data_IF_494519219953
#
_entry.id   IF_494519219953
#
_cell.length_a   1.000
_cell.length_b   1.000
_cell.length_c   1.000
_cell.angle_alpha   90.00
_cell.angle_beta   90.00
_cell.angle_gamma   90.00
#
_symmetry.space_group_name_H-M   'P 1'
#
loop_
_entity.id
_entity.type
_entity.pdbx_description
1 polymer ?
#
# COMPACT_ATOMS: atom_id res chain seq x y z
N UNK A 1 -20.20 -3.43 -29.23
CA UNK A 1 -20.91 -2.26 -28.82
C UNK A 1 -22.40 -2.22 -28.43
N UNK A 2 -22.70 -0.99 -27.37
CA UNK A 2 -23.59 -1.95 -26.48
C UNK A 2 -25.16 -1.05 -27.16
N UNK A 3 -26.61 -1.90 -26.79
CA UNK A 3 -27.72 -1.54 -27.80
C UNK A 3 -28.08 -0.30 -27.13
N UNK A 4 -27.88 0.26 -25.95
CA UNK A 4 -28.33 1.47 -25.57
C UNK A 4 -27.30 2.78 -24.77
N UNK A 5 -27.78 3.14 -24.64
CA UNK A 5 -26.89 5.04 -23.84
C UNK A 5 -26.87 4.28 -22.20
N UNK A 6 -28.32 3.65 -21.69
CA UNK A 6 -29.03 2.90 -20.68
C UNK A 6 -27.91 2.33 -20.97
N UNK A 7 -27.82 1.03 -21.11
CA UNK A 7 -26.71 -0.29 -21.43
C UNK A 7 -25.69 0.37 -20.74
N UNK A 8 -24.89 1.43 -21.41
CA UNK A 8 -23.63 1.87 -21.07
C UNK A 8 -23.54 2.52 -20.05
N UNK A 9 -24.83 3.32 -19.63
CA UNK A 9 -24.45 3.75 -18.28
C UNK A 9 -24.71 2.88 -17.38
N UNK A 10 -25.88 1.94 -17.05
CA UNK A 10 -25.91 0.20 -16.59
C UNK A 10 -24.95 0.05 -16.20
N UNK A 11 -23.94 -0.23 -17.01
CA UNK A 11 -22.80 -0.74 -17.36
C UNK A 11 -21.49 0.22 -16.65
N UNK A 12 -21.53 0.72 -16.87
CA UNK A 12 -20.55 1.64 -16.19
C UNK A 12 -21.07 2.13 -14.56
N UNK A 13 -22.44 1.94 -14.11
CA UNK A 13 -22.35 2.54 -12.84
C UNK A 13 -22.64 0.82 -11.94
N UNK A 14 -22.21 -0.44 -12.71
CA UNK A 14 -21.90 -1.82 -12.33
C UNK A 14 -20.34 -1.92 -12.36
N UNK A 15 -19.62 -0.98 -12.68
CA UNK A 15 -17.83 -0.92 -12.96
C UNK A 15 -17.19 -0.76 -12.03
N UNK A 16 -18.17 -0.16 -10.60
CA UNK A 16 -17.55 0.20 -8.98
C UNK A 16 -17.86 -1.10 -8.44
N UNK A 17 -18.79 -1.34 -8.22
CA UNK A 17 -19.95 -1.60 -7.36
C UNK A 17 -19.82 -3.69 -6.88
N UNK A 18 -18.59 -4.16 -7.69
CA UNK A 18 -17.90 -5.96 -7.53
C UNK A 18 -16.97 -5.71 -6.33
N UNK A 19 -15.98 -4.91 -6.62
CA UNK A 19 -14.84 -4.35 -5.44
C UNK A 19 -13.94 -6.13 -5.84
N UNK A 20 -14.38 -6.98 -6.82
CA UNK A 20 -14.24 -8.20 -6.38
C UNK A 20 -12.66 -9.25 -7.51
N UNK A 21 -11.79 -9.69 -6.90
CA UNK A 21 -10.84 -10.23 -7.31
C UNK A 21 -11.11 -11.41 -8.12
N UNK A 22 -11.07 -11.38 -9.45
CA UNK A 22 -11.68 -12.98 -10.17
C UNK A 22 -10.32 -13.82 -10.51
N UNK A 23 -10.39 -15.05 -10.46
CA UNK A 23 -9.63 -15.92 -10.47
C UNK A 23 -10.26 -16.81 -11.50
N UNK A 24 -9.82 -16.79 -13.28
CA UNK A 24 -9.84 -17.73 -14.12
C UNK A 24 -9.37 -18.95 -13.81
N UNK A 25 -9.85 -20.28 -14.48
CA UNK A 25 -9.49 -21.51 -14.03
C UNK A 25 -10.24 -22.78 -14.98
N UNK A 26 -9.41 -23.62 -15.44
CA UNK A 26 -10.40 -24.51 -15.83
C UNK A 26 -10.61 -25.65 -14.91
N UNK A 27 -12.59 -26.02 -15.12
CA UNK A 27 -13.08 -26.91 -14.55
C UNK A 27 -13.55 -28.09 -15.54
N UNK A 28 -13.24 -29.52 -15.26
CA UNK A 28 -13.87 -30.20 -16.00
C UNK A 28 -15.56 -30.26 -15.76
N UNK A 29 -16.45 -30.16 -16.16
CA UNK A 29 -17.58 -29.98 -15.85
C UNK A 29 -18.08 -31.25 -17.00
N UNK A 30 -19.17 -32.06 -16.21
CA UNK A 30 -20.27 -33.34 -17.15
C UNK A 30 -21.34 -32.67 -17.57
N UNK A 31 -21.13 -32.66 -18.97
CA UNK A 31 -22.23 -32.77 -19.62
C UNK A 31 -22.95 -33.36 -20.73
N UNK A 32 -23.89 -34.02 -20.04
CA UNK A 32 -24.90 -34.30 -20.85
C UNK A 32 -25.07 -34.29 -22.71
N UNK A 33 -24.99 -35.05 -23.11
CA UNK A 33 -25.31 -35.26 -24.92
C UNK A 33 -26.50 -34.90 -25.29
N UNK A 34 -27.63 -34.71 -26.19
CA UNK A 34 -28.89 -35.18 -26.24
C UNK A 34 -28.95 -36.85 -26.48
N UNK A 35 -28.28 -37.59 -26.45
CA UNK A 35 -27.79 -39.17 -26.35
C UNK A 35 -28.24 -39.45 -25.24
N UNK A 36 -28.17 -38.65 -24.05
CA UNK A 36 -27.97 -38.80 -22.81
C UNK A 36 -26.72 -39.30 -22.62
N UNK A 37 -25.79 -39.44 -23.01
CA UNK A 37 -24.32 -39.81 -22.59
C UNK A 37 -23.50 -38.34 -21.85
N UNK A 38 -22.71 -39.10 -20.50
CA UNK A 38 -22.43 -37.89 -20.32
C UNK A 38 -20.71 -37.70 -20.73
N UNK A 39 -20.60 -36.72 -21.24
CA UNK A 39 -19.20 -36.15 -21.70
C UNK A 39 -18.68 -34.95 -20.71
N UNK A 40 -17.11 -35.23 -19.82
CA UNK A 40 -16.17 -34.34 -19.52
C UNK A 40 -15.96 -33.45 -20.21
N UNK A 41 -16.13 -32.33 -19.83
CA UNK A 41 -15.79 -31.04 -20.66
C UNK A 41 -14.74 -30.31 -20.23
N UNK A 42 -13.80 -30.16 -20.53
CA UNK A 42 -13.10 -28.93 -20.05
C UNK A 42 -13.30 -27.72 -19.81
N UNK A 43 -13.92 -26.87 -19.35
CA UNK A 43 -14.75 -25.35 -19.22
C UNK A 43 -14.04 -24.45 -18.77
N UNK A 44 -13.91 -22.95 -19.25
CA UNK A 44 -13.31 -22.17 -18.35
C UNK A 44 -14.09 -21.24 -17.33
N UNK A 45 -14.01 -21.39 -16.21
CA UNK A 45 -14.74 -21.02 -14.92
C UNK A 45 -14.04 -19.44 -14.80
N UNK A 46 -14.50 -18.83 -13.90
CA UNK A 46 -14.25 -17.93 -13.03
C UNK A 46 -14.74 -17.80 -11.77
N UNK A 47 -13.90 -17.74 -10.72
CA UNK A 47 -14.65 -17.27 -9.17
C UNK A 47 -14.07 -15.81 -8.77
N UNK A 48 -15.28 -15.09 -8.44
CA UNK A 48 -15.10 -13.77 -7.92
C UNK A 48 -14.97 -13.81 -6.23
N UNK A 49 -13.64 -13.04 -5.85
CA UNK A 49 -13.25 -13.22 -4.71
C UNK A 49 -13.88 -11.55 -3.76
N UNK A 50 -15.21 -11.38 -3.18
CA UNK A 50 -15.04 -10.34 -2.47
C UNK A 50 -14.11 -9.66 -1.59
N UNK A 51 -14.04 -8.59 -2.12
CA UNK A 51 -12.38 -8.12 -0.74
C UNK A 51 -13.60 -7.89 0.75
N UNK A 52 -12.69 -8.14 1.39
CA UNK A 52 -13.27 -8.43 2.80
C UNK A 52 -14.38 -9.11 3.30
N UNK A 53 -14.84 -10.08 2.91
CA UNK A 53 -15.57 -11.19 2.82
C UNK A 53 -14.94 -12.26 1.65
N UNK A 54 -14.65 -13.01 2.93
CA UNK A 54 -13.85 -14.28 1.80
C UNK A 54 -15.04 -15.64 1.61
N UNK A 55 -16.49 -15.44 2.67
CA UNK A 55 -17.26 -16.65 2.14
C UNK A 55 -18.18 -16.11 1.00
N UNK A 56 -18.58 -14.79 0.12
CA UNK A 56 -18.91 -14.38 -0.50
C UNK A 56 -18.36 -14.89 -1.48
N UNK A 57 -18.40 -15.69 -2.47
CA UNK A 57 -17.25 -16.36 -3.68
C UNK A 57 -18.97 -16.77 -4.61
N UNK A 58 -18.38 -16.19 -5.89
CA UNK A 58 -18.88 -16.24 -7.21
C UNK A 58 -18.43 -17.30 -7.98
N UNK A 59 -19.15 -18.77 -8.02
CA UNK A 59 -18.52 -19.26 -9.13
C UNK A 59 -19.32 -19.66 -9.82
N UNK A 60 -18.89 -19.50 -11.36
CA UNK A 60 -19.79 -19.58 -12.75
C UNK A 60 -18.60 -19.72 -13.62
N UNK A 61 -19.32 -20.62 -14.51
CA UNK A 61 -18.59 -20.53 -16.11
C UNK A 61 -18.73 -19.14 -16.54
N UNK A 62 -17.45 -18.86 -17.10
CA UNK A 62 -16.50 -17.63 -17.40
C UNK A 62 -17.59 -17.16 -18.77
N UNK A 63 -17.80 -15.65 -18.88
CA UNK A 63 -18.87 -15.37 -19.77
C UNK A 63 -18.12 -14.08 -20.57
N UNK A 64 -18.46 -14.02 -21.89
CA UNK A 64 -17.86 -13.04 -22.78
C UNK A 64 -17.38 -11.70 -21.75
N UNK A 65 -18.12 -11.26 -21.33
CA UNK A 65 -18.19 -9.83 -20.60
C UNK A 65 -17.11 -9.83 -19.92
N UNK A 66 -16.98 -10.87 -18.95
CA UNK A 66 -15.89 -10.79 -17.67
C UNK A 66 -14.58 -10.37 -18.37
N UNK A 67 -14.06 -11.17 -19.64
CA UNK A 67 -12.86 -10.93 -20.35
C UNK A 67 -12.58 -9.49 -20.29
N UNK A 68 -13.92 -8.36 -21.07
CA UNK A 68 -13.91 -6.73 -20.95
C UNK A 68 -13.86 -6.35 -19.69
N UNK A 69 -14.19 -6.92 -18.71
CA UNK A 69 -14.67 -6.37 -17.04
C UNK A 69 -13.11 -6.39 -16.41
N UNK A 70 -12.40 -7.85 -16.85
CA UNK A 70 -11.18 -8.22 -15.89
C UNK A 70 -10.26 -8.71 -17.24
N UNK A 71 -9.70 -7.74 -17.57
CA UNK A 71 -8.65 -7.59 -19.22
C UNK A 71 -7.55 -8.27 -18.72
N UNK A 72 -6.69 -7.40 -17.61
CA UNK A 72 -5.43 -8.01 -17.29
C UNK A 72 -4.98 -9.13 -16.37
N UNK A 73 -6.56 -9.30 -15.62
CA UNK A 73 -6.48 -10.76 -14.51
C UNK A 73 -6.90 -11.89 -15.89
N UNK A 74 -7.66 -12.03 -16.93
CA UNK A 74 -7.34 -12.38 -17.93
C UNK A 74 -6.82 -12.96 -18.38
N UNK A 75 -5.59 -11.57 -18.97
CA UNK A 75 -4.20 -12.05 -19.53
C UNK A 75 -3.52 -12.93 -18.91
N UNK A 76 -3.38 -12.47 -17.56
CA UNK A 76 -2.19 -13.35 -16.65
C UNK A 76 -2.98 -14.94 -16.64
N UNK A 77 -4.39 -15.02 -16.63
CA UNK A 77 -4.66 -16.22 -16.94
C UNK A 77 -4.10 -17.31 -17.81
N UNK A 78 -4.33 -16.26 -19.33
CA UNK A 78 -4.04 -16.51 -20.52
C UNK A 78 -2.12 -16.81 -20.65
N UNK A 79 -1.76 -16.39 -19.78
CA UNK A 79 -0.48 -16.40 -19.56
C UNK A 79 0.50 -17.47 -18.67
N UNK A 80 -0.82 -17.46 -17.96
CA UNK A 80 0.10 -18.61 -16.63
C UNK A 80 0.69 -17.61 -15.51
N UNK A 81 0.87 -16.58 -15.42
CA UNK A 81 1.56 -15.49 -14.99
C UNK A 81 0.67 -15.39 -13.38
N UNK A 82 1.23 -14.99 -12.64
CA UNK A 82 1.06 -14.68 -11.20
C UNK A 82 -0.25 -13.10 -11.48
N UNK A 83 -1.70 -13.27 -10.93
CA UNK A 83 -2.05 -12.49 -11.09
C UNK A 83 -1.65 -10.68 -10.74
N UNK A 84 -2.04 -9.58 -11.34
CA UNK A 84 -1.35 -8.25 -10.86
C UNK A 84 -1.56 -7.67 -9.87
N UNK A 85 -1.40 -7.52 -8.77
CA UNK A 85 -1.49 -6.77 -7.98
C UNK A 85 -1.56 -4.95 -7.95
N UNK A 86 -2.51 -4.98 -8.05
CA UNK A 86 -2.87 -3.34 -8.44
C UNK A 86 -2.80 -2.51 -7.14
N UNK A 87 -1.62 -1.97 -7.08
CA UNK A 87 -1.94 -1.14 -5.64
C UNK A 87 -0.54 -0.87 -5.05
N UNK A 88 -0.17 -0.01 -3.95
CA UNK A 88 0.71 -0.60 -3.14
C UNK A 88 0.16 -1.52 -2.05
N UNK A 89 1.65 -2.61 -2.04
CA UNK A 89 2.01 -3.50 -1.29
C UNK A 89 1.57 -3.47 0.24
N UNK A 90 0.38 -4.41 0.61
CA UNK A 90 -0.02 -3.88 2.21
C UNK A 90 1.65 -4.46 3.21
N UNK A 91 2.40 -4.99 2.61
CA UNK A 91 3.42 -5.32 3.62
C UNK A 91 4.59 -3.83 3.30
N UNK A 92 4.17 -2.95 2.50
CA UNK A 92 5.07 -1.45 2.46
C UNK A 92 4.55 -0.61 3.59
N UNK A 93 3.48 -0.91 3.82
CA UNK A 93 2.71 0.20 5.36
C UNK A 93 3.15 -0.15 6.76
N UNK A 94 3.92 0.73 7.15
CA UNK A 94 4.39 0.50 8.40
C UNK A 94 3.68 0.36 9.80
N UNK A 95 2.35 0.53 9.26
CA UNK A 95 1.10 0.45 10.42
C UNK A 95 0.20 -0.76 10.26
N UNK A 96 1.01 -1.99 9.79
CA UNK A 96 0.74 -3.22 9.75
C UNK A 96 1.33 -4.32 10.82
N UNK A 97 1.04 -5.12 12.01
CA UNK A 97 2.05 -6.26 12.73
C UNK A 97 2.15 -7.19 11.23
N UNK A 98 2.86 -8.08 11.65
CA UNK A 98 3.36 -9.71 10.69
C UNK A 98 1.67 -10.01 10.89
N UNK A 99 1.40 -10.45 12.63
CA UNK A 99 -0.14 -10.85 12.39
C UNK A 99 -1.18 -10.08 11.28
N UNK A 100 -1.47 -8.98 11.34
CA UNK A 100 -2.56 -8.04 10.71
C UNK A 100 -2.48 -8.29 9.26
N UNK A 101 -1.02 -8.25 8.83
CA UNK A 101 -1.00 -8.75 7.48
C UNK A 101 -1.02 -9.89 7.30
N UNK A 102 -1.09 -11.57 8.30
CA UNK A 102 -1.95 -12.35 7.79
C UNK A 102 -3.42 -12.36 7.75
N UNK A 103 -3.88 -11.29 8.45
CA UNK A 103 -5.32 -11.50 8.82
C UNK A 103 -6.14 -11.39 7.38
N UNK A 104 -5.49 -9.60 7.22
CA UNK A 104 -5.85 -9.60 6.07
C UNK A 104 -5.12 -9.98 4.20
N UNK A 105 -4.68 -10.97 4.20
CA UNK A 105 -4.21 -11.33 3.15
C UNK A 105 -4.95 -12.91 3.26
N UNK A 106 -5.91 -13.44 4.20
CA UNK A 106 -6.90 -14.54 4.62
C UNK A 106 -8.40 -13.96 3.92
N UNK A 107 -8.10 -12.99 3.61
CA UNK A 107 -9.52 -11.82 3.27
C UNK A 107 -9.24 -11.26 1.89
N UNK A 108 -7.86 -11.92 1.54
CA UNK A 108 -7.60 -11.15 -0.11
C UNK A 108 -7.28 -9.73 -0.22
N UNK A 109 -6.96 -8.85 1.16
CA UNK A 109 -6.83 -7.73 1.14
C UNK A 109 -5.14 -7.46 1.12
N UNK A 110 -4.88 -7.25 -0.34
CA UNK A 110 -3.41 -7.41 -0.21
C UNK A 110 -2.43 -6.29 -0.76
N UNK A 111 -3.29 -4.90 -0.65
CA UNK A 111 -2.93 -3.36 -1.21
C UNK A 111 -3.48 -2.64 -0.01
N UNK A 112 -2.85 -1.72 0.24
CA UNK A 112 -3.92 -0.61 0.96
C UNK A 112 -5.01 0.10 0.23
N UNK A 113 -4.86 0.13 -1.27
CA UNK A 113 -6.18 0.63 -1.74
C UNK A 113 -6.97 -0.40 -1.21
N UNK A 114 -6.71 -1.87 -1.35
CA UNK A 114 -8.02 -3.29 -1.01
C UNK A 114 -8.61 -2.45 0.42
N UNK A 115 -7.32 -2.34 1.33
CA UNK A 115 -7.67 -2.14 3.06
C UNK A 115 -8.53 -0.49 3.17
N UNK A 116 -8.40 0.32 2.75
CA UNK A 116 -8.94 1.68 2.42
C UNK A 116 -10.60 1.22 1.79
N UNK A 117 -11.02 0.78 0.81
CA UNK A 117 -12.14 0.81 -0.29
C UNK A 117 -13.36 -0.15 0.79
N UNK A 118 -12.32 -1.19 1.99
CA UNK A 118 -13.73 -1.84 2.63
C UNK A 118 -14.50 -1.39 4.06
N UNK A 119 -15.69 -1.70 3.80
CA UNK A 119 -16.72 -1.10 4.75
C UNK A 119 -15.93 -1.04 5.90
N UNK A 120 -16.10 0.22 7.14
CA UNK A 120 -15.47 0.06 8.27
C UNK A 120 -16.11 -1.08 9.23
N UNK A 121 -17.04 -1.16 9.20
CA UNK A 121 -17.56 -2.41 10.11
C UNK A 121 -16.45 -3.91 9.80
N UNK A 122 -16.16 -4.19 8.44
CA UNK A 122 -15.53 -5.49 7.80
C UNK A 122 -14.17 -4.98 8.88
N UNK A 123 -13.44 -3.70 8.94
CA UNK A 123 -12.18 -3.38 9.02
C UNK A 123 -12.08 -3.66 10.70
N UNK A 124 -13.20 -3.31 11.37
CA UNK A 124 -12.90 -3.66 12.87
C UNK A 124 -13.37 -4.84 13.06
N UNK A 125 -13.88 -5.80 12.39
CA UNK A 125 -14.19 -7.62 12.55
C UNK A 125 -12.90 -7.92 12.26
N UNK A 126 -11.38 -7.36 11.52
CA UNK A 126 -10.52 -7.38 11.06
C UNK A 126 -9.41 -7.51 12.53
N UNK A 127 -9.67 -6.24 12.40
CA UNK A 127 -8.44 -5.28 13.65
C UNK A 127 -8.55 -4.58 14.79
N UNK A 128 -10.01 -4.81 14.80
CA UNK A 128 -10.73 -4.79 16.25
C UNK A 128 -10.74 -3.07 16.59
N UNK A 129 -10.54 -2.62 17.85
CA UNK A 129 -10.49 -1.06 18.19
C UNK A 129 -9.25 -0.29 17.55
N UNK A 130 -8.14 -0.75 16.60
CA UNK A 130 -7.34 0.38 15.73
C UNK A 130 -7.77 0.59 14.49
N UNK A 131 -8.73 -0.17 14.45
CA UNK A 131 -9.15 -0.30 12.80
C UNK A 131 -9.32 1.24 11.79
N UNK A 132 -10.05 1.81 12.89
CA UNK A 132 -10.06 3.28 11.91
C UNK A 132 -9.14 4.26 11.91
N UNK A 133 -7.98 4.15 13.15
CA UNK A 133 -6.86 4.74 12.76
C UNK A 133 -6.57 4.64 12.25
N UNK A 134 -6.37 3.28 12.44
CA UNK A 134 -5.56 2.60 11.10
C UNK A 134 -5.56 2.71 9.75
N UNK A 135 -6.82 3.24 9.45
CA UNK A 135 -7.56 3.42 7.89
C UNK A 135 -7.61 4.51 7.89
N UNK A 136 -6.93 6.02 8.61
CA UNK A 136 -6.67 7.15 8.22
C UNK A 136 -5.63 7.33 8.14
N UNK A 137 -4.70 6.80 8.86
CA UNK A 137 -2.98 5.93 8.57
C UNK A 137 -2.52 5.89 7.04
N UNK A 138 -3.23 5.04 6.28
CA UNK A 138 -3.17 4.36 5.34
C UNK A 138 -3.81 5.06 4.22
N UNK A 139 -4.68 5.78 4.59
CA UNK A 139 -5.36 6.92 4.03
C UNK A 139 -4.02 8.30 3.64
N UNK A 140 -4.04 8.09 4.94
CA UNK A 140 -2.24 9.75 4.31
C UNK A 140 -1.34 9.17 4.00
N UNK A 141 -1.02 7.82 4.67
CA UNK A 141 0.76 6.88 3.69
C UNK A 141 -0.01 7.30 1.79
N UNK A 142 -1.25 7.18 1.69
CA UNK A 142 -1.25 7.32 0.01
C UNK A 142 -1.36 8.37 -0.57
N UNK A 143 -1.74 9.14 0.31
CA UNK A 143 -1.38 10.80 0.27
C UNK A 143 0.05 10.95 0.08
N UNK A 144 0.61 10.86 1.05
CA UNK A 144 1.80 10.73 1.47
C UNK A 144 2.78 10.64 0.04
N UNK A 145 2.65 9.38 -0.24
CA UNK A 145 3.36 8.09 -1.41
C UNK A 145 2.65 9.03 -2.89
N UNK A 146 2.00 9.79 -2.99
CA UNK A 146 1.35 10.02 -4.36
C UNK A 146 2.39 11.45 -4.12
N UNK A 147 2.69 12.16 -3.14
CA UNK A 147 3.24 13.71 -3.35
C UNK A 147 4.70 13.25 -3.33
N UNK A 148 5.82 12.30 -2.76
CA UNK A 148 6.77 12.32 -2.47
C UNK A 148 7.35 11.15 -3.43
N UNK A 149 6.68 10.58 -4.05
CA UNK A 149 7.33 9.12 -4.66
C UNK A 149 7.40 7.85 -3.98
N UNK A 150 8.16 6.98 -5.38
CA UNK A 150 8.87 5.95 -4.50
C UNK A 150 10.73 6.55 -3.96
N UNK A 151 10.05 5.79 -2.63
CA UNK A 151 11.53 6.08 -1.46
C UNK A 151 12.68 5.48 -2.07
N UNK A 152 12.45 4.40 -3.54
CA UNK A 152 13.50 3.94 -4.00
C UNK A 152 14.58 4.64 -4.81
N UNK A 153 13.89 5.77 -5.30
CA UNK A 153 14.90 7.22 -6.18
C UNK A 153 15.65 7.82 -5.29
N UNK A 154 15.28 8.25 -3.68
CA UNK A 154 15.90 8.71 -3.02
C UNK A 154 16.81 7.63 -2.51
N UNK A 155 16.44 6.52 -2.41
CA UNK A 155 17.59 5.57 -1.47
C UNK A 155 18.88 5.57 -2.47
N UNK A 156 18.21 5.37 -4.32
CA UNK A 156 19.45 5.10 -4.81
C UNK A 156 20.63 6.34 -5.22
N UNK A 157 19.52 7.65 -4.49
CA UNK A 157 20.29 9.12 -5.09
C UNK A 157 21.28 8.99 -3.30
N UNK A 158 20.59 8.70 -2.29
CA UNK A 158 21.63 8.64 -1.10
C UNK A 158 23.10 7.83 -1.39
N UNK A 159 22.85 6.41 -1.64
CA UNK A 159 23.89 5.49 -1.88
C UNK A 159 25.15 6.03 -2.89
N UNK A 160 24.51 7.02 -4.00
CA UNK A 160 25.49 7.53 -5.08
C UNK A 160 25.99 8.17 -4.00
N UNK A 161 25.33 9.65 -3.65
CA UNK A 161 25.76 10.46 -2.76
C UNK A 161 27.19 9.58 -1.86
N UNK A 162 26.54 8.74 -1.11
CA UNK A 162 27.83 8.34 -0.03
C UNK A 162 29.10 7.72 -0.83
N UNK A 163 28.70 7.30 -1.82
CA UNK A 163 29.93 6.86 -2.17
C UNK A 163 31.08 8.01 -2.96
N UNK A 164 30.48 8.70 -3.39
CA UNK A 164 30.88 10.39 -4.01
C UNK A 164 31.69 10.96 -3.04
N UNK A 165 31.22 10.91 -1.59
CA UNK A 165 31.97 10.85 -0.34
C UNK A 165 32.87 10.90 -0.09
N UNK A 166 32.82 9.37 -0.46
CA UNK A 166 34.16 8.18 0.62
C UNK A 166 35.50 8.46 -0.54
N UNK A 167 35.25 8.86 -1.79
CA UNK A 167 36.31 9.10 -3.01
C UNK A 167 36.88 10.47 -2.90
N UNK A 168 36.48 11.37 -2.09
CA UNK A 168 36.58 13.11 -1.61
C UNK A 168 37.32 12.73 -0.49
N UNK A 169 37.27 11.82 0.96
CA UNK A 169 37.78 11.88 2.11
C UNK A 169 39.14 10.77 1.91
N UNK A 170 39.36 10.01 0.44
CA UNK A 170 40.79 9.51 0.24
C UNK A 170 41.43 10.44 -0.26
N UNK A 171 40.79 11.56 -1.09
CA UNK A 171 41.91 12.34 -1.77
C UNK A 171 42.18 13.79 -0.43
N UNK A 172 41.41 13.48 0.82
CA UNK A 172 41.92 14.29 1.76
C UNK A 172 42.91 14.35 2.68
N UNK A 173 43.53 12.98 2.70
CA UNK A 173 44.30 12.05 3.39
C UNK A 173 45.98 12.15 2.99
N UNK A 174 45.84 12.54 1.77
CA UNK A 174 47.33 12.68 0.98
C UNK A 174 47.70 14.18 0.80
N UNK A 175 46.91 15.03 1.34
CA UNK A 175 47.66 16.68 1.03
C UNK A 175 48.36 17.34 2.93
N UNK A 176 48.28 16.37 3.19
CA UNK A 176 48.51 17.02 4.85
C UNK A 176 50.29 16.05 5.21
N UNK A 177 51.34 16.18 4.23
CA UNK A 177 52.42 16.24 4.76
C UNK A 177 53.31 16.79 3.66
N UNK A 178 53.46 17.94 4.16
CA UNK A 178 53.77 19.29 3.49
C UNK A 178 53.99 20.71 4.12
N UNK A 179 55.39 20.47 4.91
CA UNK A 179 55.54 21.94 5.37
C UNK A 179 54.79 23.03 6.66
N UNK A 180 55.11 22.77 7.59
CA UNK A 180 56.03 23.85 8.27
C UNK A 180 55.67 24.89 8.52
N UNK A 181 55.29 25.63 9.48
CA UNK A 181 55.53 26.71 10.17
C UNK A 181 54.75 28.20 9.73
N UNK A 182 53.66 28.21 11.30
CA UNK A 182 54.50 29.39 11.72
C UNK A 182 53.25 29.61 12.81
N UNK A 183 53.23 29.24 14.22
CA UNK A 183 53.11 30.41 15.44
C UNK A 183 52.46 31.56 15.05
N UNK A 184 51.10 31.80 15.60
CA UNK A 184 50.84 32.91 16.44
C UNK A 184 49.46 32.91 17.39
N UNK A 185 49.78 33.18 18.70
CA UNK A 185 48.89 33.01 19.35
C UNK A 185 48.46 34.24 19.83
N UNK A 186 46.85 33.86 20.25
CA UNK A 186 46.37 35.09 20.43
C UNK A 186 44.95 34.73 21.40
N UNK A 187 45.39 34.63 22.63
CA UNK A 187 44.84 34.73 23.90
C UNK A 187 44.56 35.68 24.07
N UNK A 188 42.74 36.07 23.59
CA UNK A 188 42.43 37.58 24.13
C UNK A 188 41.18 37.18 25.02
N UNK A 189 41.08 37.47 26.47
CA UNK A 189 40.09 37.34 27.27
C UNK A 189 40.10 38.95 27.91
N UNK A 190 38.64 39.29 27.87
CA UNK A 190 37.84 40.14 28.41
C UNK A 190 36.37 40.26 27.67
N UNK A 191 35.50 40.61 28.27
CA UNK A 191 34.81 40.66 29.45
C UNK A 191 33.39 40.70 29.02
N UNK A 192 32.70 41.12 30.42
CA UNK A 192 31.55 40.85 31.07
C UNK A 192 30.22 41.72 29.95
N UNK A 193 29.31 41.76 29.51
CA UNK A 193 28.00 41.56 31.00
C UNK A 193 26.68 41.70 30.21
N UNK A 194 25.71 41.21 31.44
CA UNK A 194 24.71 40.95 31.03
C UNK A 194 23.53 39.59 31.33
N UNK A 195 22.96 40.19 32.13
CA UNK A 195 21.74 40.02 33.07
C UNK A 195 20.90 38.43 32.96
N UNK A 196 20.73 37.68 33.62
CA UNK A 196 20.07 37.73 34.90
C UNK A 196 18.34 38.20 34.71
N UNK A 197 17.46 37.47 35.14
CA UNK A 197 16.18 37.27 35.86
C UNK A 197 15.36 36.61 34.73
N UNK A 198 14.29 35.51 35.62
CA UNK A 198 13.89 35.48 36.92
C UNK A 198 13.11 34.20 37.15
N UNK A 199 13.11 33.63 38.44
CA UNK A 199 12.10 32.54 38.51
C UNK A 199 10.99 32.93 38.76
N UNK A 200 9.76 32.52 38.42
CA UNK A 200 8.47 33.13 38.73
C UNK A 200 7.62 31.80 39.26
N UNK A 201 7.72 31.01 40.39
CA UNK A 201 6.68 30.19 41.16
C UNK A 201 5.55 30.88 41.43
N UNK A 202 4.41 30.02 41.08
CA UNK A 202 3.62 29.57 42.36
C UNK A 202 1.68 29.95 42.22
N UNK A 203 1.25 29.51 41.80
CA UNK A 203 -0.36 29.07 42.87
C UNK A 203 -1.71 29.01 42.20
N UNK A 204 -2.65 27.96 41.98
CA UNK A 204 -2.92 27.39 43.15
C UNK A 204 -4.52 28.12 43.20
N UNK A 205 -6.15 27.89 42.49
CA UNK A 205 -7.07 27.74 43.51
C UNK A 205 -8.00 27.03 42.00
N UNK A 206 -9.05 26.01 42.40
CA UNK A 206 -9.70 25.60 43.70
C UNK A 206 -11.02 26.68 43.47
N UNK A 207 -12.28 26.15 42.79
CA UNK A 207 -13.29 25.88 43.59
C UNK A 207 -14.42 25.79 42.11
N UNK A 208 -14.95 24.38 41.71
CA UNK A 208 -16.27 24.06 42.69
C UNK A 208 -17.55 24.56 42.46
N UNK A 209 -18.54 23.57 41.94
CA UNK A 209 -19.81 23.44 42.39
C UNK A 209 -21.07 23.95 41.51
N UNK A 210 -21.72 23.91 40.85
CA UNK A 210 -22.91 24.49 40.28
C UNK A 210 -23.85 23.24 39.68
#
# INVERSE_FOLDING_TARGET
>A
MFASVEEAIAFADKKDQDGGRPVFYIKAVDQKDLEGEVTSVDQVWVKIHNIGDPKNIQDRPKRPEDEKRWPEYWKAYRDETEAPTQGTPIKSFPGFTPADIKNLSRRMIKTVEDFISIPDQEINNILGGKAFATKRKAQDFLVYRANHGDVSDLIARIKELEKLVGDNTDNGTKRAEGDGVSESVNTDKQRESGRSNGTGARKKKRKKAG
#
